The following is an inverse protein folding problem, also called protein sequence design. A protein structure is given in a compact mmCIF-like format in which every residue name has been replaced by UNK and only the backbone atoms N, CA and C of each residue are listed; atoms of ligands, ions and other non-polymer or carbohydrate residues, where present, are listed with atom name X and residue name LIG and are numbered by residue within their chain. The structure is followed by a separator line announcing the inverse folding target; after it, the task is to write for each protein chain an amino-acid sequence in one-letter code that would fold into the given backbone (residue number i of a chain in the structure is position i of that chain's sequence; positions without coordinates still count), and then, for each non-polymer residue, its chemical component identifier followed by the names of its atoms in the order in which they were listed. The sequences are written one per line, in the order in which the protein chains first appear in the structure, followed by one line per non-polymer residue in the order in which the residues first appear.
data_IF_515373207309
#
_entry.id   IF_515373207309
#
_cell.length_a   1.000
_cell.length_b   1.000
_cell.length_c   1.000
_cell.angle_alpha   90.00
_cell.angle_beta   90.00
_cell.angle_gamma   90.00
#
_symmetry.space_group_name_H-M   'P 1'
#
loop_
_entity.id
_entity.type
_entity.pdbx_description
1 polymer ?
#
# COMPACT_ATOMS: atom_id res chain seq x y z
N UNK A 1 -12.88 -13.54 11.56
CA UNK A 1 -11.90 -12.48 12.01
C UNK A 1 -11.69 -11.84 10.72
N UNK A 2 -11.43 -10.24 10.75
CA UNK A 2 -11.01 -9.51 9.55
C UNK A 2 -9.20 -9.58 9.83
N UNK A 3 -8.31 -9.85 8.52
CA UNK A 3 -7.58 -10.39 8.54
C UNK A 3 -6.97 -8.52 7.76
N UNK A 4 -5.75 -8.16 8.27
CA UNK A 4 -4.82 -7.27 7.29
C UNK A 4 -3.77 -7.46 6.98
N UNK A 5 -3.61 -6.93 6.00
CA UNK A 5 -2.05 -7.34 5.06
C UNK A 5 -1.36 -5.52 5.03
N UNK A 6 -0.02 -5.49 5.15
CA UNK A 6 0.63 -3.82 5.31
C UNK A 6 1.55 -4.08 4.12
N UNK A 7 1.49 -3.86 2.99
CA UNK A 7 2.71 -3.81 1.54
C UNK A 7 3.25 -2.85 1.80
N UNK A 8 4.46 -2.40 2.44
CA UNK A 8 6.08 -1.69 2.73
C UNK A 8 6.63 -1.52 1.06
N UNK A 9 6.40 0.04 0.37
CA UNK A 9 7.27 -0.18 -0.48
C UNK A 9 8.17 0.98 -0.33
N UNK A 10 9.53 1.08 0.43
CA UNK A 10 10.18 2.39 0.62
C UNK A 10 11.44 1.46 0.68
N UNK A 11 12.46 1.96 -0.26
CA UNK A 11 13.77 1.66 -0.07
C UNK A 11 14.66 2.09 0.85
N UNK A 12 13.86 2.64 2.19
CA UNK A 12 14.53 3.47 3.08
C UNK A 12 14.44 2.45 4.29
N UNK A 13 15.05 1.47 5.09
CA UNK A 13 14.68 0.78 6.00
C UNK A 13 14.53 1.49 7.20
N UNK A 14 15.15 2.71 7.59
CA UNK A 14 15.15 3.99 8.50
C UNK A 14 13.99 5.07 8.28
N UNK A 15 13.54 4.79 7.19
CA UNK A 15 12.44 5.59 6.98
C UNK A 15 11.29 5.34 8.18
N UNK A 16 10.49 6.63 7.66
CA UNK A 16 9.00 6.72 8.47
C UNK A 16 7.98 5.30 8.08
N UNK A 17 7.80 5.03 7.02
CA UNK A 17 7.41 3.56 6.64
C UNK A 17 7.97 2.72 7.56
N UNK A 18 8.70 2.49 7.80
CA UNK A 18 9.19 1.20 8.56
C UNK A 18 9.22 1.36 10.37
N UNK A 19 9.78 2.48 10.54
CA UNK A 19 9.72 3.16 12.08
C UNK A 19 8.06 3.80 12.22
N UNK A 20 7.40 3.77 11.71
CA UNK A 20 6.22 4.84 12.26
C UNK A 20 5.03 4.08 11.55
N UNK A 21 4.78 3.80 10.28
CA UNK A 21 3.85 4.00 9.82
C UNK A 21 2.91 2.55 10.14
N UNK A 22 3.95 1.59 9.63
CA UNK A 22 3.61 -0.07 9.41
C UNK A 22 3.88 -0.41 11.06
N UNK A 23 4.44 -0.24 11.70
CA UNK A 23 4.66 -0.41 12.78
C UNK A 23 3.49 0.15 13.83
N UNK A 24 2.62 0.90 13.56
CA UNK A 24 1.64 1.85 13.98
C UNK A 24 0.38 1.14 13.76
N UNK A 25 0.36 0.67 12.55
CA UNK A 25 -1.02 -0.15 11.89
C UNK A 25 -0.87 -2.05 12.53
N UNK A 26 -0.35 -2.00 12.40
CA UNK A 26 -0.15 -3.66 13.25
C UNK A 26 -0.09 -3.47 14.71
N UNK A 27 0.34 -2.75 15.69
CA UNK A 27 -0.09 -2.23 16.71
C UNK A 27 -1.57 -2.11 16.83
N UNK A 28 -2.27 -1.46 15.85
CA UNK A 28 -3.90 -1.11 16.18
C UNK A 28 -4.47 -2.56 15.68
N UNK A 29 -4.21 -3.26 14.95
CA UNK A 29 -4.56 -4.46 14.63
C UNK A 29 -4.75 -5.72 15.90
N UNK A 30 -2.99 -5.96 16.53
CA UNK A 30 -3.14 -6.27 17.25
C UNK A 30 -3.78 -6.39 18.86
N UNK A 31 -4.13 -4.38 19.05
CA UNK A 31 -5.23 -4.36 20.12
C UNK A 31 -6.08 -4.58 20.09
N UNK A 32 -7.06 -4.69 18.96
CA UNK A 32 -8.35 -5.58 18.98
C UNK A 32 -8.16 -6.90 18.51
N UNK A 33 -7.26 -7.97 18.58
CA UNK A 33 -7.05 -9.29 18.51
C UNK A 33 -6.82 -9.87 17.38
N UNK A 34 -6.55 -8.88 15.91
CA UNK A 34 -6.71 -8.98 14.66
C UNK A 34 -5.17 -9.43 14.15
N UNK A 35 -5.25 -10.56 12.85
CA UNK A 35 -4.16 -10.79 12.88
C UNK A 35 -4.21 -9.54 11.61
N UNK A 36 -2.67 -9.13 11.36
CA UNK A 36 -2.07 -8.53 10.07
C UNK A 36 -0.34 -8.39 9.84
N UNK A 37 -0.50 -9.00 8.78
CA UNK A 37 0.60 -9.84 8.28
C UNK A 37 1.21 -8.63 7.43
N UNK A 38 3.08 -8.38 7.05
CA UNK A 38 3.87 -7.54 6.59
C UNK A 38 4.22 -8.12 5.57
N UNK A 39 4.46 -7.57 4.24
CA UNK A 39 5.27 -7.34 3.12
C UNK A 39 5.98 -6.72 2.59
N UNK A 40 7.28 -6.84 2.74
CA UNK A 40 8.34 -5.63 2.29
C UNK A 40 8.87 -5.60 1.42
N UNK A 41 8.57 -5.08 0.38
CA UNK A 41 9.36 -5.38 -0.97
C UNK A 41 10.74 -5.34 -0.95
N UNK A 42 11.14 -4.26 -0.13
CA UNK A 42 12.77 -4.37 -0.21
C UNK A 42 13.59 -5.02 0.44
N UNK A 43 12.76 -5.50 1.57
CA UNK A 43 13.94 -6.51 2.43
C UNK A 43 13.54 -7.93 1.79
N UNK A 44 12.57 -8.35 1.25
CA UNK A 44 12.05 -9.47 0.66
C UNK A 44 12.67 -9.59 -1.08
N UNK A 45 13.14 -8.78 -1.17
CA UNK A 45 13.85 -8.78 -2.04
C UNK A 45 13.11 -8.86 -3.30
N UNK A 46 12.02 -8.29 -3.41
CA UNK A 46 10.73 -8.86 -4.66
C UNK A 46 11.64 -7.21 -5.92
N UNK A 47 11.86 -7.98 -6.85
CA UNK A 47 12.15 -7.94 -8.16
C UNK A 47 10.83 -7.15 -9.33
N UNK A 48 10.49 -5.54 -8.79
CA UNK A 48 9.62 -5.08 -9.49
C UNK A 48 9.56 -5.49 -11.43
N UNK A 49 10.86 -5.51 -11.50
CA UNK A 49 11.23 -5.55 -13.31
C UNK A 49 11.34 -6.85 -13.47
N UNK A 50 10.88 -8.41 -12.86
CA UNK A 50 11.48 -9.51 -13.40
C UNK A 50 10.28 -10.19 -14.68
N UNK A 51 10.64 -10.26 -15.83
CA UNK A 51 10.55 -10.83 -16.65
C UNK A 51 10.32 -12.44 -16.88
N UNK A 52 11.02 -12.98 -16.11
CA UNK A 52 11.29 -14.19 -15.99
C UNK A 52 11.07 -15.34 -14.76
N UNK A 53 10.49 -16.51 -15.56
CA UNK A 53 9.03 -17.38 -14.86
C UNK A 53 9.10 -17.71 -13.41
N UNK A 54 10.22 -18.15 -12.68
CA UNK A 54 10.60 -19.29 -11.79
C UNK A 54 10.69 -18.64 -10.98
N UNK A 55 11.56 -18.01 -10.02
CA UNK A 55 11.74 -17.15 -8.93
C UNK A 55 10.90 -16.11 -8.28
N UNK A 56 10.88 -15.52 -9.37
CA UNK A 56 9.64 -14.18 -9.72
C UNK A 56 8.41 -14.55 -8.94
N UNK A 57 7.80 -15.42 -10.02
CA UNK A 57 6.58 -16.67 -10.10
C UNK A 57 6.16 -16.75 -8.36
N UNK A 58 7.26 -17.12 -7.38
CA UNK A 58 7.01 -17.89 -6.54
C UNK A 58 7.02 -16.87 -5.27
N UNK A 59 7.30 -15.66 -5.17
CA UNK A 59 7.05 -14.49 -4.63
C UNK A 59 5.96 -14.03 -4.94
N UNK A 60 6.16 -13.68 -5.98
CA UNK A 60 4.39 -13.40 -6.35
C UNK A 60 3.18 -14.21 -6.30
N UNK A 61 3.20 -15.40 -6.40
CA UNK A 61 2.49 -16.53 -5.77
C UNK A 61 2.04 -16.59 -4.02
N UNK A 62 2.51 -16.48 -3.82
CA UNK A 62 2.86 -16.21 -1.99
C UNK A 62 2.19 -15.02 -1.79
N UNK A 63 2.54 -14.07 -2.53
CA UNK A 63 1.65 -12.72 -2.59
C UNK A 63 0.27 -12.61 -2.78
N UNK A 64 0.21 -13.36 -3.90
CA UNK A 64 -1.34 -13.68 -4.25
C UNK A 64 -2.49 -14.19 -3.12
N UNK A 65 -1.80 -15.27 -2.30
CA UNK A 65 -2.34 -15.68 -1.56
C UNK A 65 -2.32 -15.38 -0.62
N UNK A 66 -1.40 -14.95 0.20
CA UNK A 66 -1.77 -13.86 1.59
C UNK A 66 -2.89 -12.61 1.14
N UNK A 67 -3.01 -11.77 -0.07
CA UNK A 67 -4.02 -11.09 -0.53
C UNK A 67 -5.09 -11.15 -0.75
N UNK A 68 -5.31 -12.72 -0.88
CA UNK A 68 -7.19 -13.33 -1.32
C UNK A 68 -7.49 -13.05 0.36
N UNK A 69 -6.48 -13.78 0.99
CA UNK A 69 -7.09 -14.36 2.48
C UNK A 69 -7.39 -12.77 3.28
N UNK A 70 -6.75 -11.69 2.93
CA UNK A 70 -6.81 -10.41 3.65
C UNK A 70 -8.18 -9.84 3.47
N UNK A 71 -8.96 -9.09 4.34
CA UNK A 71 -9.89 -8.04 4.08
C UNK A 71 -9.67 -6.67 4.03
N UNK A 72 -8.44 -6.43 4.75
CA UNK A 72 -8.37 -4.89 4.67
C UNK A 72 -6.51 -5.20 4.09
N UNK A 73 -6.13 -3.95 2.75
CA UNK A 73 -4.94 -4.07 1.90
C UNK A 73 -4.36 -2.57 2.50
N UNK A 74 -3.09 -2.52 3.24
CA UNK A 74 -2.58 -1.15 3.75
C UNK A 74 -1.62 -0.92 2.65
N UNK A 75 -1.53 -0.05 1.52
CA UNK A 75 -0.39 0.32 1.00
C UNK A 75 0.67 1.69 1.52
N UNK A 76 1.82 1.45 1.45
CA UNK A 76 2.68 2.31 1.99
C UNK A 76 3.50 2.55 0.99
N UNK A 77 3.94 3.52 0.49
CA UNK A 77 4.97 3.63 -0.69
C UNK A 77 5.25 5.17 0.07
N UNK A 78 6.81 5.69 -0.47
CA UNK A 78 7.66 7.05 -0.76
C UNK A 78 6.85 7.63 -2.17
N UNK A 79 7.07 8.86 -2.37
CA UNK A 79 6.39 9.10 -3.43
C UNK A 79 8.24 10.04 -4.57
N UNK A 80 8.44 9.57 -5.28
CA UNK A 80 9.43 9.83 -5.84
C UNK A 80 9.36 10.57 -7.05
N UNK A 81 10.05 11.23 -7.70
CA UNK A 81 10.07 11.80 -8.94
C UNK A 81 8.89 11.16 -9.91
N UNK A 82 9.06 9.66 -10.62
CA UNK A 82 7.55 9.27 -10.97
C UNK A 82 6.47 8.84 -11.07
N UNK A 83 5.91 9.16 -9.60
CA UNK A 83 5.00 8.32 -8.98
C UNK A 83 5.66 7.84 -7.65
N UNK A 84 4.90 6.49 -7.42
CA UNK A 84 4.94 5.71 -5.92
C UNK A 84 6.10 5.45 -6.47
N UNK A 85 7.09 4.33 -5.43
CA UNK A 85 8.01 3.64 -5.11
C UNK A 85 8.05 2.35 -6.67
N UNK A 86 8.79 1.83 -7.31
CA UNK A 86 9.23 1.45 -8.20
C UNK A 86 8.61 -0.13 -8.26
N UNK A 87 8.81 -0.36 -6.76
CA UNK A 87 8.49 -1.57 -5.88
C UNK A 87 6.95 -1.65 -6.21
N UNK A 88 6.02 -0.67 -5.34
CA UNK A 88 4.83 -0.71 -5.66
C UNK A 88 4.70 -0.78 -7.21
N UNK A 89 4.98 -0.16 -7.88
CA UNK A 89 4.70 -0.26 -9.61
C UNK A 89 4.71 -1.75 -10.15
N UNK A 90 5.46 -1.74 -9.74
CA UNK A 90 5.84 -3.51 -10.08
C UNK A 90 5.33 -4.80 -9.12
N UNK A 91 4.60 -3.82 -7.98
CA UNK A 91 3.66 -4.79 -7.09
C UNK A 91 2.40 -4.96 -8.18
N UNK A 92 1.81 -4.17 -8.65
CA UNK A 92 0.44 -3.75 -9.26
C UNK A 92 0.68 -4.78 -10.68
N UNK A 93 1.78 -4.65 -11.21
CA UNK A 93 2.08 -5.28 -12.61
C UNK A 93 1.99 -6.67 -12.34
N UNK A 94 2.83 -7.23 -11.64
CA UNK A 94 3.30 -8.72 -11.32
C UNK A 94 2.45 -9.39 -10.44
N UNK A 95 1.69 -8.66 -9.41
CA UNK A 95 1.09 -9.17 -8.53
C UNK A 95 -0.50 -9.36 -8.43
N UNK A 96 -0.81 -7.91 -8.80
CA UNK A 96 -2.12 -7.48 -8.68
C UNK A 96 -2.84 -7.53 -10.45
N UNK A 97 -2.06 -8.34 -11.13
CA UNK A 97 -2.40 -8.54 -12.26
C UNK A 97 -4.24 -9.29 -13.26
N UNK A 98 -3.72 -8.81 -14.44
CA UNK A 98 -5.57 -10.08 -14.85
C UNK A 98 -5.09 -11.31 -14.38
N UNK A 99 -5.96 -11.66 -14.34
CA UNK A 99 -6.75 -13.16 -14.20
C UNK A 99 -6.46 -13.08 -12.31
N UNK A 100 -5.60 -12.31 -11.59
CA UNK A 100 -6.10 -12.37 -10.04
C UNK A 100 -6.85 -11.16 -9.71
N UNK A 101 -6.45 -10.06 -9.68
CA UNK A 101 -7.01 -8.92 -9.29
C UNK A 101 -8.24 -8.25 -9.96
N UNK A 102 -8.25 -8.49 -11.58
CA UNK A 102 -9.20 -8.03 -12.69
C UNK A 102 -9.17 -8.56 -13.73
N UNK A 103 -10.24 -9.08 -14.32
CA UNK A 103 -10.88 -9.59 -15.96
C UNK A 103 -11.17 -8.85 -16.91
N UNK A 104 -10.62 -8.69 -17.65
CA UNK A 104 -11.48 -7.79 -19.07
C UNK A 104 -12.04 -8.47 -19.82
N UNK A 105 -13.77 -8.51 -19.87
CA UNK A 105 -14.62 -9.08 -20.31
C UNK A 105 -15.44 -8.43 -21.12
N UNK A 106 -15.62 -8.37 -22.34
CA UNK A 106 -16.27 -7.57 -23.29
C UNK A 106 -15.76 -5.81 -23.25
N UNK A 107 -14.43 -5.60 -23.30
CA UNK A 107 -13.76 -4.61 -23.20
C UNK A 107 -13.55 -4.01 -21.95
N UNK A 108 -14.28 -4.31 -21.29
CA UNK A 108 -14.72 -3.69 -19.23
C UNK A 108 -14.05 -4.39 -18.25
N UNK A 109 -13.52 -3.44 -17.79
CA UNK A 109 -12.58 -4.46 -16.82
C UNK A 109 -14.00 -5.17 -15.77
N UNK A 110 -13.49 -5.88 -15.03
CA UNK A 110 -14.16 -6.20 -13.88
C UNK A 110 -13.19 -6.84 -12.34
N UNK A 111 -13.28 -6.06 -11.48
CA UNK A 111 -12.79 -6.34 -10.45
C UNK A 111 -12.70 -7.45 -9.28
N UNK A 112 -11.85 -8.33 -9.38
CA UNK A 112 -12.15 -9.52 -8.38
C UNK A 112 -11.42 -9.23 -6.69
N UNK A 113 -11.38 -8.06 -6.85
CA UNK A 113 -10.85 -7.78 -5.72
C UNK A 113 -11.76 -6.34 -4.48
N UNK A 114 -13.00 -6.17 -5.41
CA UNK A 114 -14.10 -5.23 -5.32
C UNK A 114 -14.56 -5.32 -3.52
N UNK A 115 -14.49 -6.72 -3.26
CA UNK A 115 -14.85 -6.22 -1.53
C UNK A 115 -13.73 -6.64 -0.70
N UNK A 116 -12.49 -5.92 -0.94
CA UNK A 116 -11.73 -5.67 0.09
C UNK A 116 -12.01 -3.89 0.32
N UNK A 117 -11.47 -3.54 1.56
CA UNK A 117 -11.04 -2.29 2.18
C UNK A 117 -9.62 -1.87 1.39
N UNK A 118 -9.65 -0.72 1.53
CA UNK A 118 -8.00 -0.40 0.59
C UNK A 118 -7.90 0.87 0.96
N UNK A 119 -6.38 0.98 1.85
CA UNK A 119 -5.59 2.13 2.62
C UNK A 119 -3.82 2.43 1.69
N UNK A 120 -3.83 3.86 1.57
CA UNK A 120 -2.93 4.34 0.60
C UNK A 120 -2.39 5.43 1.52
N UNK A 121 -0.95 4.77 2.34
CA UNK A 121 -0.35 5.84 3.08
C UNK A 121 0.86 6.62 2.09
N UNK A 122 0.68 7.30 1.68
CA UNK A 122 1.70 8.13 0.58
C UNK A 122 2.60 8.93 1.62
N UNK A 123 4.00 8.85 1.50
CA UNK A 123 4.64 10.14 2.42
C UNK A 123 5.25 10.57 1.50
N UNK A 124 5.77 12.07 1.14
CA UNK A 124 6.92 12.70 0.65
C UNK A 124 7.55 13.78 1.29
N UNK A 125 8.34 14.34 0.62
CA UNK A 125 9.50 15.54 1.40
C UNK A 125 8.25 16.42 0.76
N UNK A 126 8.12 17.94 1.74
CA UNK A 126 7.57 18.99 1.16
C UNK A 126 7.57 19.53 -0.19
N UNK A 127 8.72 19.27 -0.89
CA UNK A 127 9.40 19.55 -2.12
C UNK A 127 8.69 19.39 -3.16
N UNK A 128 8.01 17.82 -2.83
CA UNK A 128 7.59 16.97 -3.60
C UNK A 128 6.11 17.14 -4.01
N UNK A 129 5.31 18.07 -2.94
CA UNK A 129 3.93 18.14 -2.99
C UNK A 129 3.28 17.91 -4.55
N UNK A 130 3.48 18.62 -5.57
CA UNK A 130 2.88 18.41 -6.34
C UNK A 130 2.80 17.01 -7.11
N UNK A 131 4.28 16.21 -6.61
CA UNK A 131 4.07 15.06 -7.18
C UNK A 131 3.29 14.14 -6.46
N UNK A 132 3.34 14.60 -5.49
CA UNK A 132 2.17 13.57 -4.64
C UNK A 132 0.83 13.39 -5.40
N UNK A 133 0.62 15.00 -5.56
CA UNK A 133 -0.91 15.06 -6.33
C UNK A 133 -0.74 14.03 -7.97
N UNK A 134 0.23 14.15 -8.51
CA UNK A 134 0.20 13.43 -9.59
C UNK A 134 0.39 12.23 -9.51
N UNK A 135 0.97 11.35 -8.41
CA UNK A 135 1.14 9.97 -8.41
C UNK A 135 -0.23 9.82 -7.69
N UNK A 136 -0.85 10.89 -6.67
CA UNK A 136 -2.19 10.03 -6.52
C UNK A 136 -3.37 10.52 -7.12
N UNK A 137 -3.21 11.29 -8.39
CA UNK A 137 -4.00 11.02 -9.48
C UNK A 137 -4.23 9.56 -10.37
N UNK A 138 -2.78 9.42 -10.39
CA UNK A 138 -3.14 8.25 -11.55
C UNK A 138 -3.27 6.95 -10.55
N UNK A 139 -2.94 6.58 -9.56
CA UNK A 139 -4.06 5.70 -8.72
C UNK A 139 -5.31 5.72 -8.61
N UNK A 140 -5.76 6.94 -8.36
CA UNK A 140 -7.54 7.12 -8.36
C UNK A 140 -8.00 6.97 -9.51
N UNK A 141 -7.75 7.46 -10.78
CA UNK A 141 -8.02 7.25 -11.97
C UNK A 141 -7.74 6.15 -12.70
N UNK A 142 -6.74 5.21 -12.64
CA UNK A 142 -5.70 4.14 -13.21
C UNK A 142 -6.32 2.91 -12.61
N UNK A 143 -5.23 2.88 -11.73
CA UNK A 143 -5.18 1.59 -10.32
C UNK A 143 -6.20 1.22 -9.50
N UNK A 144 -6.86 2.08 -8.96
CA UNK A 144 -8.33 1.64 -8.10
C UNK A 144 -8.97 1.19 -8.90
N UNK A 145 -9.99 2.06 -9.79
CA UNK A 145 -11.04 1.98 -10.49
C UNK A 145 -10.38 0.19 -11.44
N UNK A 146 -9.49 -0.06 -11.39
CA UNK A 146 -9.43 -1.25 -12.55
C UNK A 146 -8.91 -2.12 -11.67
N UNK A 147 -8.57 -2.14 -10.60
CA UNK A 147 -8.11 -3.16 -9.51
C UNK A 147 -9.31 -3.50 -8.50
N UNK A 148 -9.46 -2.15 -7.62
CA UNK A 148 -10.05 -1.89 -6.57
C UNK A 148 -11.42 -1.69 -6.84
N UNK A 149 -11.79 -1.42 -7.65
CA UNK A 149 -13.53 -0.70 -7.79
C UNK A 149 -13.64 0.48 -7.00
N UNK A 150 -15.07 -0.15 -6.14
CA UNK A 150 -15.51 0.86 -5.27
C UNK A 150 -15.17 0.60 -3.78
N UNK A 151 -14.66 -0.70 -3.41
CA UNK A 151 -14.15 -0.47 -1.97
C UNK A 151 -13.24 0.65 -1.19
N UNK A 152 -13.94 1.14 0.14
CA UNK A 152 -13.38 1.99 0.73
C UNK A 152 -11.70 2.62 0.59
N UNK A 153 -11.50 3.66 0.08
CA UNK A 153 -10.25 3.77 -0.12
C UNK A 153 -10.22 4.90 0.47
N UNK A 154 -9.17 5.21 1.16
CA UNK A 154 -8.61 5.86 2.29
C UNK A 154 -7.27 6.25 1.93
N UNK A 155 -6.72 7.56 1.41
CA UNK A 155 -5.37 8.32 1.57
C UNK A 155 -5.02 9.10 2.55
N UNK A 156 -3.98 8.90 2.94
CA UNK A 156 -3.24 9.83 4.00
C UNK A 156 -2.00 9.99 3.36
N UNK A 157 -2.25 11.99 2.75
CA UNK A 157 -0.89 12.63 2.67
C UNK A 157 0.05 13.02 3.97
N UNK A 158 1.33 12.62 3.61
CA UNK A 158 1.64 12.10 5.21
C UNK A 158 2.92 13.18 4.43
N UNK A 159 2.85 14.56 4.72
CA UNK A 159 4.48 15.31 4.37
C UNK A 159 4.82 15.09 5.63
N UNK A 160 6.47 15.01 4.65
CA UNK A 160 7.63 14.51 6.03
C UNK A 160 8.49 15.73 5.29
N UNK A 161 9.37 15.99 6.58
CA UNK A 161 10.55 17.17 6.65
C UNK A 161 11.69 16.35 6.79
N UNK A 162 13.03 16.42 5.67
CA UNK A 162 13.88 15.56 5.83
C UNK A 162 14.68 15.21 7.20
N UNK A 163 14.41 16.38 7.84
CA UNK A 163 16.13 16.36 9.26
C UNK A 163 15.45 15.90 10.62
N UNK A 164 13.89 16.00 10.63
CA UNK A 164 13.45 15.78 12.19
C UNK A 164 11.71 15.44 12.57
N UNK A 165 11.91 14.15 12.94
CA UNK A 165 10.35 13.30 13.53
C UNK A 165 10.45 14.34 15.00
N UNK A 166 10.00 15.22 14.98
CA UNK A 166 9.69 15.90 16.50
C UNK A 166 8.60 14.94 17.33
N UNK A 167 8.80 14.48 18.35
CA UNK A 167 7.87 13.92 18.69
C UNK A 167 6.67 14.42 18.80
N UNK A 168 5.85 15.27 18.64
CA UNK A 168 4.91 16.00 18.42
C UNK A 168 4.11 15.53 17.41
N UNK A 169 5.28 15.77 16.42
CA UNK A 169 4.44 15.28 14.28
C UNK A 169 4.29 13.77 14.38
N UNK A 170 5.04 12.77 15.12
CA UNK A 170 4.63 11.44 15.03
C UNK A 170 3.37 11.30 15.86
N UNK A 171 2.83 11.98 17.04
CA UNK A 171 1.74 11.73 17.95
C UNK A 171 0.63 11.96 16.88
N UNK A 172 1.20 13.26 16.24
CA UNK A 172 -0.22 13.30 14.67
C UNK A 172 -0.25 12.71 14.57
N UNK A 173 0.53 12.44 13.30
CA UNK A 173 0.19 11.25 12.86
C UNK A 173 -0.21 9.82 13.06
N UNK A 174 -0.14 9.13 13.96
CA UNK A 174 -0.29 8.31 14.80
C UNK A 174 -2.02 8.58 15.08
N UNK A 175 -2.37 10.00 15.47
CA UNK A 175 -3.57 10.17 16.11
C UNK A 175 -4.71 10.21 14.52
N UNK A 176 -4.02 10.59 13.52
CA UNK A 176 -4.53 10.71 12.22
C UNK A 176 -4.47 9.20 11.46
N UNK A 177 -3.63 8.36 11.98
CA UNK A 177 -3.86 6.74 11.47
C UNK A 177 -4.74 6.38 12.45
N UNK A 178 -5.00 6.22 13.47
CA UNK A 178 -6.03 5.97 14.41
C UNK A 178 -7.26 6.15 14.04
N UNK A 179 -7.34 7.96 13.86
CA UNK A 179 -9.18 8.32 13.78
C UNK A 179 -9.34 7.95 12.20
N UNK A 180 -8.72 7.80 11.24
CA UNK A 180 -8.78 7.15 10.03
C UNK A 180 -8.98 5.77 9.62
N UNK A 181 -8.81 5.08 10.39
CA UNK A 181 -9.01 3.63 10.64
C UNK A 181 -10.00 3.15 11.95
N UNK A 182 -10.44 4.10 12.37
CA UNK A 182 -11.55 3.61 13.70
C UNK A 182 -12.35 4.43 13.85
N UNK A 183 -12.50 5.75 13.40
CA UNK A 183 -13.86 6.74 13.64
C UNK A 183 -14.60 6.47 12.06
N UNK A 184 -14.98 5.94 11.48
CA UNK A 184 -15.55 5.34 10.30
C UNK A 184 -16.61 3.98 10.60
N UNK A 185 -16.54 3.69 11.99
CA UNK A 185 -17.40 2.26 12.14
C UNK A 185 -18.64 2.86 12.80
#
# INVERSE_FOLDING_TARGET
MAKGIIIVSDPNPLGISHKLIAPTIKLLYSKRGLDCSVIDLYRDEFNPMATDATAANLIARHYKHIIKTADHIHFISNVNLGGVSPGLEGFFDQVLNKGFAYDVVNNKTKSRLHKKEVYFYLHHSKKMRTRFNAAWMRLKFSVIPTIFKSSTIFQSDLTWGINEVKSKKIKKIRNKLISKLFENK
#
